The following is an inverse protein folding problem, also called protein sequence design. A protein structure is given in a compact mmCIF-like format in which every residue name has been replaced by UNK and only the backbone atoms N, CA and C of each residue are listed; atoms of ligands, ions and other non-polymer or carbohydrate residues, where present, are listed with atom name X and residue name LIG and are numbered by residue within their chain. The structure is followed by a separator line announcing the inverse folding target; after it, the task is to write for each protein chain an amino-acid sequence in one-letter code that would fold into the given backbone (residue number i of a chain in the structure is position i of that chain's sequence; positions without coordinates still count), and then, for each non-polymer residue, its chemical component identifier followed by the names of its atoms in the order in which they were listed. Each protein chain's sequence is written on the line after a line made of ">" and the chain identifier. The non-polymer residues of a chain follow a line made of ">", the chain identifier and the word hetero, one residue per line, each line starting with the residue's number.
data_IF_092553604219
#
_entry.id   IF_092553604219
#
_cell.length_a   1.000
_cell.length_b   1.000
_cell.length_c   1.000
_cell.angle_alpha   90.00
_cell.angle_beta   90.00
_cell.angle_gamma   90.00
#
_symmetry.space_group_name_H-M   'P 1'
#
loop_
_entity.id
_entity.type
_entity.pdbx_description
1 polymer ?
#
# COMPACT_ATOMS: atom_id res chain seq x y z
N UNK A 1 9.84 18.48 -8.56
CA UNK A 1 9.33 17.93 -9.45
C UNK A 1 9.78 16.25 -9.80
N UNK A 2 11.14 16.61 -9.99
CA UNK A 2 12.39 15.36 -10.39
C UNK A 2 11.92 14.47 -9.26
N UNK A 3 12.11 14.50 -7.87
CA UNK A 3 11.26 13.49 -7.14
C UNK A 3 10.56 12.90 -6.89
N UNK A 4 9.36 13.89 -6.84
CA UNK A 4 8.21 13.29 -7.24
C UNK A 4 7.77 11.96 -8.38
N UNK A 5 8.44 12.75 -9.68
CA UNK A 5 8.72 11.26 -10.68
C UNK A 5 9.19 9.88 -10.48
N UNK A 6 10.97 10.27 -9.51
CA UNK A 6 11.36 9.45 -9.14
C UNK A 6 10.65 8.26 -8.43
N UNK A 7 9.88 8.72 -7.12
CA UNK A 7 9.37 7.78 -6.19
C UNK A 7 8.39 7.49 -7.00
N UNK A 8 7.43 7.61 -7.95
CA UNK A 8 6.19 7.61 -8.36
C UNK A 8 4.91 8.24 -8.33
N UNK A 9 5.19 9.17 -8.10
CA UNK A 9 4.05 10.70 -7.55
C UNK A 9 2.83 10.08 -6.10
N UNK A 10 1.76 10.64 -6.24
CA UNK A 10 1.29 10.04 -5.16
C UNK A 10 0.21 8.61 -5.44
N UNK A 11 -0.07 8.01 -4.82
CA UNK A 11 -0.69 6.28 -4.77
C UNK A 11 -1.97 6.46 -4.72
N UNK A 12 -2.54 6.33 -6.02
CA UNK A 12 -3.91 6.83 -6.63
C UNK A 12 -5.33 5.20 -5.95
N UNK A 13 -4.25 4.27 -5.27
CA UNK A 13 -5.07 3.62 -4.46
C UNK A 13 -5.61 3.95 -3.57
N UNK A 14 -5.34 5.20 -2.64
CA UNK A 14 -5.69 6.19 -1.52
C UNK A 14 -6.49 7.17 -2.12
N UNK A 15 -7.81 7.11 -1.70
CA UNK A 15 -8.74 8.17 -1.56
C UNK A 15 -8.41 9.30 -0.76
N UNK A 16 -7.50 8.79 0.41
CA UNK A 16 -7.14 10.55 1.68
C UNK A 16 -5.28 9.59 2.25
N UNK A 17 -4.63 10.76 2.13
CA UNK A 17 -3.72 10.35 2.86
C UNK A 17 -2.59 9.60 2.03
N UNK A 18 -3.17 10.28 0.88
CA UNK A 18 -2.13 10.29 -0.45
C UNK A 18 -0.67 11.42 -0.41
N UNK A 19 -0.66 12.28 0.26
CA UNK A 19 -0.11 13.36 0.49
C UNK A 19 1.07 12.10 1.95
N UNK A 20 0.43 12.62 3.03
CA UNK A 20 1.27 11.56 3.81
C UNK A 20 1.99 10.33 3.39
N UNK A 21 1.30 9.03 2.29
CA UNK A 21 2.14 8.24 1.68
C UNK A 21 3.60 8.72 0.99
N UNK A 22 3.39 9.61 0.00
CA UNK A 22 4.03 10.03 -0.80
C UNK A 22 5.15 10.65 0.14
N UNK A 23 5.35 11.24 1.43
CA UNK A 23 6.19 12.29 2.23
C UNK A 23 6.92 10.69 2.82
N UNK A 24 6.19 9.88 3.18
CA UNK A 24 6.95 8.36 3.47
C UNK A 24 7.74 7.90 2.83
N UNK A 25 7.04 7.78 1.51
CA UNK A 25 8.01 6.91 0.49
C UNK A 25 9.27 7.73 0.58
N UNK A 26 9.05 9.39 0.29
CA UNK A 26 10.11 10.24 0.24
C UNK A 26 11.13 10.19 1.00
N UNK A 27 10.87 10.10 2.38
CA UNK A 27 11.55 10.05 3.36
C UNK A 27 12.79 8.60 3.17
N UNK A 28 11.75 7.14 2.89
CA UNK A 28 11.90 5.67 3.11
C UNK A 28 12.66 5.33 2.00
N UNK A 29 13.11 5.93 0.59
CA UNK A 29 13.42 5.35 -0.31
C UNK A 29 14.34 6.60 -0.99
N UNK A 30 14.48 7.81 -0.30
CA UNK A 30 15.68 8.44 -1.04
C UNK A 30 16.28 9.01 0.79
N UNK A 31 17.19 9.64 0.31
CA UNK A 31 17.74 11.01 1.58
C UNK A 31 17.32 12.19 1.59
N UNK A 32 15.80 12.60 1.37
CA UNK A 32 15.05 13.57 1.03
C UNK A 32 14.57 14.40 2.58
N UNK A 33 14.54 15.60 3.19
CA UNK A 33 14.54 16.18 4.34
C UNK A 33 13.21 16.41 4.16
N UNK A 34 12.18 16.30 4.61
CA UNK A 34 11.08 17.15 5.00
C UNK A 34 11.47 18.53 5.94
N UNK A 35 10.84 19.55 5.49
CA UNK A 35 11.46 20.94 5.53
C UNK A 35 10.16 21.82 6.09
N UNK A 36 9.94 22.01 7.46
CA UNK A 36 8.76 22.74 7.61
C UNK A 36 9.25 24.00 8.28
N UNK A 37 8.87 25.07 7.11
CA UNK A 37 8.91 26.48 6.80
C UNK A 37 8.41 27.39 7.39
N UNK A 38 8.06 28.33 8.56
CA UNK A 38 6.95 28.77 9.12
C UNK A 38 6.56 29.92 7.61
N UNK A 39 7.46 30.51 6.81
CA UNK A 39 7.30 31.54 5.68
C UNK A 39 6.15 31.01 4.60
N UNK A 40 6.30 29.51 4.54
CA UNK A 40 4.69 29.30 3.70
C UNK A 40 3.62 29.18 4.48
N UNK A 41 2.54 29.79 4.41
CA UNK A 41 1.96 30.03 4.86
C UNK A 41 0.47 30.22 3.51
N UNK A 42 -0.17 28.90 3.58
CA UNK A 42 -1.31 28.86 3.00
C UNK A 42 -2.79 29.38 3.60
N UNK A 43 -3.55 29.63 2.79
CA UNK A 43 -5.04 30.38 3.66
C UNK A 43 -5.74 29.17 3.33
N UNK A 44 -6.29 28.38 4.48
CA UNK A 44 -7.41 27.40 3.85
C UNK A 44 -8.95 28.30 3.76
N UNK A 45 -9.33 28.37 2.71
CA UNK A 45 -11.03 29.12 2.98
C UNK A 45 -11.67 27.84 2.53
N UNK A 46 -12.30 27.48 4.24
CA UNK A 46 -13.15 26.52 4.31
C UNK A 46 -13.97 27.00 5.56
N UNK A 47 -15.29 27.51 5.25
CA UNK A 47 -16.15 28.02 5.81
C UNK A 47 -16.86 26.29 6.69
N UNK A 48 -16.56 25.89 7.67
CA UNK A 48 -17.47 24.99 8.23
C UNK A 48 -18.60 25.29 8.91
N UNK A 49 -19.84 24.75 8.75
CA UNK A 49 -20.58 24.35 9.81
C UNK A 49 -20.46 23.53 10.76
N UNK A 50 -20.64 23.54 12.10
CA UNK A 50 -20.92 22.48 12.99
C UNK A 50 -20.97 21.23 12.19
N UNK A 51 -22.08 20.56 11.67
CA UNK A 51 -22.56 19.25 11.64
C UNK A 51 -21.50 18.68 10.64
N UNK A 52 -20.91 19.63 9.59
CA UNK A 52 -20.12 19.48 8.59
C UNK A 52 -18.63 18.73 8.66
N UNK A 53 -18.12 19.90 9.92
CA UNK A 53 -16.59 19.46 10.17
C UNK A 53 -16.86 18.35 11.09
N UNK A 54 -17.49 18.05 12.30
CA UNK A 54 -17.86 16.87 12.93
C UNK A 54 -17.87 15.42 11.38
N UNK A 55 -18.24 15.47 10.72
CA UNK A 55 -18.98 14.61 9.45
C UNK A 55 -17.17 14.25 8.50
N UNK A 56 -16.61 15.54 8.47
CA UNK A 56 -15.29 15.37 7.78
C UNK A 56 -13.89 14.54 8.63
N UNK A 57 -14.40 15.13 10.00
CA UNK A 57 -13.22 14.42 11.10
C UNK A 57 -13.60 13.07 11.30
N UNK A 58 -14.71 12.88 11.17
CA UNK A 58 -15.19 11.01 11.18
C UNK A 58 -14.70 10.46 10.17
N UNK A 59 -14.79 11.03 8.85
CA UNK A 59 -14.62 10.27 7.84
C UNK A 59 -12.64 10.40 7.24
N UNK A 60 -12.56 11.59 8.10
CA UNK A 60 -10.86 11.47 8.11
C UNK A 60 -10.22 10.51 9.12
N UNK A 61 -10.69 10.20 10.26
CA UNK A 61 -9.99 9.68 11.27
C UNK A 61 -10.18 7.98 10.73
N UNK A 62 -11.51 7.78 10.41
CA UNK A 62 -11.97 6.74 9.44
C UNK A 62 -11.05 5.88 8.77
N UNK A 63 -10.89 6.68 7.44
CA UNK A 63 -9.77 6.79 6.45
C UNK A 63 -8.44 6.85 7.02
N UNK A 64 -7.78 7.55 7.94
CA UNK A 64 -6.72 7.50 8.07
C UNK A 64 -6.16 6.04 9.12
N UNK A 65 -7.44 5.53 10.01
CA UNK A 65 -7.01 4.22 10.88
C UNK A 65 -6.87 3.00 9.97
N UNK A 66 -7.84 3.10 8.57
CA UNK A 66 -7.93 1.80 7.81
C UNK A 66 -6.63 2.28 7.01
N UNK A 67 -6.68 3.46 6.28
CA UNK A 67 -5.11 3.72 5.74
C UNK A 67 -3.35 3.14 6.59
N UNK A 68 -3.92 3.09 7.91
CA UNK A 68 -2.70 2.84 8.95
C UNK A 68 -2.66 1.44 9.14
N UNK A 69 -3.71 0.67 9.24
CA UNK A 69 -3.94 -0.86 9.05
C UNK A 69 -3.24 -1.51 8.15
N UNK A 70 -3.35 -1.12 6.65
CA UNK A 70 -3.43 -1.43 5.68
C UNK A 70 -1.93 -1.37 4.77
N UNK A 71 -1.19 -0.54 5.64
CA UNK A 71 0.36 -0.18 5.29
C UNK A 71 0.56 -0.02 6.37
N UNK A 72 0.74 -0.97 7.67
CA UNK A 72 1.36 -0.83 9.23
C UNK A 72 3.14 -0.98 8.98
N UNK A 73 3.96 -0.83 7.63
CA UNK A 73 5.25 -0.98 7.24
C UNK A 73 5.34 0.38 6.80
N UNK A 74 4.80 1.02 6.05
CA UNK A 74 4.68 2.38 5.55
C UNK A 74 4.66 2.97 7.12
N UNK A 75 4.33 3.24 8.23
CA UNK A 75 3.93 4.11 8.97
C UNK A 75 4.87 3.96 10.48
N UNK A 76 5.89 2.60 10.14
CA UNK A 76 6.36 2.10 10.96
C UNK A 76 7.80 2.83 11.02
N UNK A 77 8.19 3.40 12.21
CA UNK A 77 9.33 4.50 12.68
C UNK A 77 9.14 5.67 11.97
N UNK A 78 7.77 6.36 11.83
CA UNK A 78 7.36 7.97 11.23
C UNK A 78 6.96 8.65 12.19
N UNK A 79 7.67 9.75 12.06
CA UNK A 79 7.16 11.34 13.08
C UNK A 79 5.69 11.24 13.23
N UNK A 80 4.84 10.40 12.06
CA UNK A 80 3.60 10.35 11.69
C UNK A 80 2.49 9.41 12.92
N UNK A 81 3.36 8.75 13.76
CA UNK A 81 2.72 8.91 15.29
C UNK A 81 2.29 9.75 15.45
N UNK A 82 0.59 9.79 15.81
CA UNK A 82 0.14 10.95 16.40
C UNK A 82 0.32 10.49 17.73
N UNK A 83 0.55 11.59 18.52
CA UNK A 83 1.09 11.86 19.60
C UNK A 83 -0.01 11.13 20.57
N UNK A 84 0.87 10.70 21.42
CA UNK A 84 -0.29 9.78 22.75
C UNK A 84 -1.16 11.11 23.33
N UNK A 85 -0.32 11.64 23.70
CA UNK A 85 -1.38 12.81 24.32
C UNK A 85 -2.68 13.43 23.83
N UNK A 86 -2.57 13.07 22.27
CA UNK A 86 -3.84 13.69 21.99
C UNK A 86 -4.78 12.67 22.00
N UNK A 87 -4.29 11.26 21.78
CA UNK A 87 -5.20 9.84 22.10
C UNK A 87 -5.90 10.18 23.53
N UNK A 88 -5.52 10.81 24.63
CA UNK A 88 -5.75 10.89 25.65
C UNK A 88 -7.03 12.16 25.93
N UNK A 89 -7.02 12.80 25.10
CA UNK A 89 -8.08 14.05 25.44
C UNK A 89 -9.77 13.48 25.11
N UNK A 90 -9.80 12.52 24.30
CA UNK A 90 -11.37 11.72 23.61
C UNK A 90 -11.41 10.79 25.10
N UNK A 91 -10.46 10.70 25.87
CA UNK A 91 -10.65 9.52 26.89
C UNK A 91 -11.65 9.52 28.11
N UNK A 92 -12.13 10.53 28.72
CA UNK A 92 -12.62 11.20 29.88
C UNK A 92 -14.07 10.37 29.26
N UNK A 93 -14.88 10.63 28.35
CA UNK A 93 -16.37 10.29 28.26
C UNK A 93 -16.36 8.48 27.84
N UNK A 94 -15.74 7.61 27.10
CA UNK A 94 -15.74 6.78 27.26
C UNK A 94 -15.20 5.95 28.61
N UNK A 95 -14.07 6.10 29.29
CA UNK A 95 -14.32 5.94 30.33
C UNK A 95 -15.28 5.94 31.41
N UNK A 96 -15.89 6.97 31.54
CA UNK A 96 -16.99 7.21 32.19
C UNK A 96 -18.61 6.58 31.75
N UNK A 97 -18.71 6.27 30.18
CA UNK A 97 -19.38 5.56 30.21
C UNK A 97 -19.46 3.85 30.62
N UNK A 98 -18.05 3.42 30.22
CA UNK A 98 -17.47 1.85 30.84
C UNK A 98 -18.16 1.91 31.90
N UNK A 99 -17.55 3.13 33.13
CA UNK A 99 -17.33 3.03 34.63
C UNK A 99 -19.18 3.31 35.21
N UNK A 100 -19.61 3.65 34.66
CA UNK A 100 -21.31 3.65 34.46
C UNK A 100 -21.79 2.15 34.11
N UNK A 101 -21.33 1.51 33.29
CA UNK A 101 -21.73 0.53 32.37
C UNK A 101 -21.29 -0.67 33.87
N UNK A 102 -19.97 -0.97 34.16
CA UNK A 102 -19.53 -1.80 35.11
C UNK A 102 -19.17 -1.08 36.77
N UNK A 103 -19.64 -0.04 37.08
CA UNK A 103 -19.63 0.14 38.30
C UNK A 103 -20.56 0.35 38.64
N UNK A 104 -21.83 -0.30 39.70
CA UNK A 104 -22.77 0.33 40.47
C UNK A 104 -22.66 1.81 41.31
N UNK A 105 -21.58 2.15 41.61
CA UNK A 105 -21.41 3.34 42.08
C UNK A 105 -21.09 5.06 41.02
N UNK A 106 -22.80 5.43 40.89
CA UNK A 106 -22.47 6.69 40.13
C UNK A 106 -21.37 7.77 40.30
N UNK A 107 -21.21 7.66 41.64
CA UNK A 107 -20.38 8.86 42.51
C UNK A 107 -19.03 8.67 41.66
N UNK A 108 -18.39 7.26 41.62
CA UNK A 108 -17.16 6.99 41.32
C UNK A 108 -16.99 7.63 39.98
N UNK A 109 -17.73 6.98 39.13
CA UNK A 109 -17.66 7.01 37.60
C UNK A 109 -17.58 8.73 37.40
N UNK A 110 -18.45 9.65 38.63
CA UNK A 110 -18.95 11.14 37.99
C UNK A 110 -17.16 11.42 37.92
N UNK A 111 -16.56 11.10 39.53
CA UNK A 111 -15.65 11.52 40.10
C UNK A 111 -14.14 11.33 39.20
N UNK A 112 -14.02 10.24 38.27
CA UNK A 112 -13.09 9.86 37.48
C UNK A 112 -13.35 10.78 36.10
N UNK A 113 -14.71 11.52 35.77
CA UNK A 113 -15.12 11.73 34.80
C UNK A 113 -14.65 13.13 34.92
N UNK A 114 -15.07 14.22 35.70
CA UNK A 114 -14.45 15.46 35.94
C UNK A 114 -13.20 15.46 36.78
N UNK A 115 -12.40 14.56 37.15
CA UNK A 115 -10.80 14.61 37.18
C UNK A 115 -10.04 14.77 35.78
N UNK A 116 -10.77 13.58 34.60
CA UNK A 116 -9.98 13.71 33.16
C UNK A 116 -10.43 14.96 32.43
N UNK A 117 -11.45 15.34 33.19
CA UNK A 117 -12.10 16.70 32.50
C UNK A 117 -11.35 17.98 32.49
N UNK A 118 -11.22 18.02 33.98
CA UNK A 118 -10.14 19.02 34.62
C UNK A 118 -8.36 18.91 33.86
N UNK A 119 -8.00 17.54 33.72
CA UNK A 119 -6.76 17.77 33.73
C UNK A 119 -6.45 17.92 31.95
N UNK A 120 -7.76 17.72 31.07
CA UNK A 120 -8.32 17.90 29.79
C UNK A 120 -8.26 19.54 29.62
N UNK A 121 -8.95 20.56 30.62
CA UNK A 121 -8.83 21.36 30.72
C UNK A 121 -7.46 22.43 31.26
N UNK A 122 -6.87 21.72 31.41
CA UNK A 122 -4.71 21.52 31.83
C UNK A 122 -4.23 22.10 30.59
N UNK A 123 -4.36 20.69 29.60
CA UNK A 123 -3.73 20.25 28.57
C UNK A 123 -4.24 21.42 27.65
N UNK A 124 -5.16 21.41 27.16
CA UNK A 124 -6.10 22.78 26.53
C UNK A 124 -5.72 24.04 26.66
N UNK A 125 -5.30 24.45 27.70
CA UNK A 125 -5.24 25.89 28.16
C UNK A 125 -4.26 26.43 27.53
N UNK A 126 -3.46 26.48 26.78
CA UNK A 126 -2.21 26.85 25.67
C UNK A 126 -3.12 27.19 24.62
N UNK A 127 -4.07 26.23 23.83
CA UNK A 127 -4.86 26.24 22.97
C UNK A 127 -5.65 27.36 22.78
N UNK A 128 -7.00 27.24 24.06
CA UNK A 128 -8.13 28.68 24.01
C UNK A 128 -7.52 29.84 24.74
N UNK A 129 -8.55 30.85 24.20
CA UNK A 129 -8.69 31.69 25.13
C UNK A 129 -9.34 31.06 26.38
N UNK A 130 -8.98 32.29 27.70
CA UNK A 130 -9.47 32.62 29.03
C UNK A 130 -11.32 32.10 28.71
N UNK A 131 -11.87 33.01 27.77
CA UNK A 131 -13.03 33.09 27.59
C UNK A 131 -13.89 31.94 26.59
N UNK A 132 -13.20 30.86 26.15
CA UNK A 132 -13.42 29.99 25.59
C UNK A 132 -13.22 28.64 25.75
N UNK A 133 -12.84 28.64 27.13
CA UNK A 133 -11.81 27.32 27.79
C UNK A 133 -12.82 26.34 27.78
N UNK A 134 -14.05 26.25 28.60
CA UNK A 134 -14.83 25.61 28.41
C UNK A 134 -15.66 24.82 27.12
N UNK A 135 -16.45 25.81 26.77
CA UNK A 135 -16.82 25.43 25.29
C UNK A 135 -15.76 24.88 24.43
N UNK A 136 -14.40 25.34 23.69
CA UNK A 136 -13.60 24.53 23.44
C UNK A 136 -13.33 23.16 24.12
N UNK A 137 -13.36 22.85 25.19
CA UNK A 137 -13.22 21.66 25.44
C UNK A 137 -14.53 20.47 25.42
N UNK A 138 -15.39 21.17 25.33
CA UNK A 138 -16.93 20.53 25.36
C UNK A 138 -16.49 19.85 23.47
N UNK A 139 -16.86 20.24 22.79
CA UNK A 139 -16.35 20.45 21.22
C UNK A 139 -15.08 19.61 21.13
N UNK A 140 -14.07 19.91 21.61
CA UNK A 140 -12.77 18.45 21.57
C UNK A 140 -13.32 17.17 22.18
N UNK A 141 -14.29 17.21 23.01
CA UNK A 141 -14.60 15.96 23.72
C UNK A 141 -15.29 15.37 22.69
N UNK A 142 -16.41 16.13 22.39
CA UNK A 142 -17.77 15.57 21.80
C UNK A 142 -16.90 15.18 20.55
N UNK A 143 -15.77 15.94 19.13
CA UNK A 143 -15.24 15.72 18.06
C UNK A 143 -14.30 14.67 18.83
N UNK A 144 -13.67 14.20 19.86
CA UNK A 144 -12.59 13.49 20.00
C UNK A 144 -13.19 11.99 20.04
N UNK A 145 -14.75 11.85 20.50
CA UNK A 145 -15.46 10.67 21.14
C UNK A 145 -15.73 10.26 19.30
N UNK A 146 -16.61 11.13 18.53
CA UNK A 146 -16.74 10.69 17.45
C UNK A 146 -15.27 10.33 16.78
N UNK A 147 -14.31 10.64 16.51
CA UNK A 147 -13.37 10.37 16.13
C UNK A 147 -12.98 9.19 16.54
N UNK A 148 -13.18 8.57 17.86
CA UNK A 148 -12.46 7.56 18.51
C UNK A 148 -13.73 6.29 18.33
N UNK A 149 -14.95 6.59 18.18
CA UNK A 149 -15.92 5.79 17.80
C UNK A 149 -15.33 5.07 16.42
N UNK A 150 -14.98 6.41 15.42
CA UNK A 150 -15.17 6.30 13.93
C UNK A 150 -13.27 4.98 13.69
N UNK A 151 -12.64 5.54 14.61
CA UNK A 151 -11.76 4.83 14.74
C UNK A 151 -11.75 2.98 14.81
N UNK A 152 -12.44 2.76 16.05
CA UNK A 152 -12.81 2.24 16.59
C UNK A 152 -13.81 0.64 14.89
N UNK A 153 -14.70 1.54 14.86
CA UNK A 153 -15.80 0.74 13.58
C UNK A 153 -14.45 0.86 12.37
N UNK A 154 -13.81 1.52 12.10
CA UNK A 154 -12.75 1.37 10.87
C UNK A 154 -11.79 0.22 11.26
N UNK A 155 -11.14 -0.38 12.64
CA UNK A 155 -10.62 -1.08 12.98
C UNK A 155 -11.01 -2.58 12.81
N UNK A 156 -12.70 -2.83 13.42
CA UNK A 156 -14.05 -3.61 13.11
C UNK A 156 -13.90 -4.27 11.97
N UNK A 157 -14.00 -2.95 10.94
CA UNK A 157 -14.49 -3.54 9.41
C UNK A 157 -13.02 -3.51 8.72
N UNK A 158 -11.83 -3.24 9.19
CA UNK A 158 -10.83 -3.79 8.76
C UNK A 158 -10.66 -5.23 8.67
N UNK A 159 -10.44 -5.85 10.47
CA UNK A 159 -10.50 -7.12 10.45
C UNK A 159 -11.27 -7.93 9.96
N UNK A 160 -13.11 -7.22 9.62
CA UNK A 160 -13.87 -8.31 8.85
C UNK A 160 -13.18 -8.31 7.58
N UNK A 161 -12.38 -7.17 6.39
CA UNK A 161 -12.16 -7.61 5.61
C UNK A 161 -10.99 -8.27 5.47
N UNK A 162 -10.32 -8.55 6.35
CA UNK A 162 -9.33 -9.33 6.65
C UNK A 162 -9.60 -10.47 6.73
N UNK A 163 -10.17 -10.92 7.74
CA UNK A 163 -11.03 -12.18 8.10
C UNK A 163 -11.59 -12.99 6.73
N UNK A 164 -12.43 -12.09 5.67
CA UNK A 164 -12.84 -12.29 4.28
C UNK A 164 -12.02 -12.53 3.70
N UNK A 165 -11.17 -11.89 3.33
CA UNK A 165 -9.63 -11.91 2.57
C UNK A 165 -8.99 -13.36 3.18
N UNK A 166 -8.44 -13.60 3.91
CA UNK A 166 -8.20 -15.15 4.52
C UNK A 166 -8.78 -16.36 4.47
N UNK A 167 -10.35 -16.18 4.23
CA UNK A 167 -11.35 -17.13 4.00
C UNK A 167 -11.09 -17.41 2.23
N UNK A 168 -11.45 -16.20 1.83
CA UNK A 168 -11.23 -16.59 -0.06
C UNK A 168 -9.71 -17.21 -0.62
N UNK A 169 -8.63 -16.56 0.16
CA UNK A 169 -7.66 -17.26 -0.37
C UNK A 169 -7.31 -18.78 0.60
N UNK A 170 -7.56 -19.17 1.64
CA UNK A 170 -8.06 -20.51 1.53
C UNK A 170 -8.90 -21.25 0.87
N UNK A 171 -9.66 -20.45 0.51
CA UNK A 171 -10.72 -21.82 -0.22
C UNK A 171 -10.07 -22.08 -1.89
N UNK A 172 -9.10 -20.85 -2.19
CA UNK A 172 -8.56 -20.86 -3.50
C UNK A 172 -7.44 -21.68 -3.69
N UNK A 173 -6.34 -21.64 -1.98
CA UNK A 173 -5.88 -23.05 -2.67
C UNK A 173 -6.10 -24.12 -2.71
N UNK A 174 -7.16 -24.12 -1.42
CA UNK A 174 -7.30 -25.81 -1.13
C UNK A 174 -8.03 -25.89 -3.03
N UNK A 175 -8.71 -24.94 -3.99
CA UNK A 175 -9.31 -25.62 -5.23
C UNK A 175 -8.43 -25.88 -6.12
N UNK A 176 -7.15 -25.06 -5.62
CA UNK A 176 -5.89 -25.36 -6.77
C UNK A 176 -5.24 -26.51 -5.85
N UNK A 177 -5.05 -27.24 -4.36
CA UNK A 177 -4.81 -28.15 -4.26
C UNK A 177 -5.21 -29.43 -4.61
N UNK A 178 -6.64 -29.49 -4.65
CA UNK A 178 -7.61 -30.81 -5.01
C UNK A 178 -7.44 -30.71 -6.44
N UNK A 179 -7.56 -29.74 -7.13
CA UNK A 179 -7.06 -29.77 -8.71
C UNK A 179 -5.83 -30.33 -9.46
N UNK A 180 -4.43 -30.25 -8.33
CA UNK A 180 -3.11 -30.73 -8.63
C UNK A 180 -3.39 -32.07 -7.92
N UNK A 181 -3.79 -32.50 -7.42
CA UNK A 181 -3.78 -34.44 -6.32
C UNK A 181 -4.85 -34.65 -7.87
N UNK A 182 -5.71 -34.37 -8.17
CA UNK A 182 -6.52 -35.35 -8.61
C UNK A 182 -6.34 -35.28 -10.20
N UNK A 183 -5.32 -34.32 -10.88
CA UNK A 183 -4.96 -33.54 -11.56
C UNK A 183 -6.00 -33.84 -13.10
N UNK A 184 -7.38 -32.87 -12.38
CA UNK A 184 -8.73 -32.75 -12.59
C UNK A 184 -9.03 -31.05 -13.08
N UNK A 185 -9.53 -30.64 -13.97
CA UNK A 185 -9.76 -29.33 -14.17
C UNK A 185 -9.33 -28.51 -14.85
N UNK A 186 -9.37 -27.17 -14.33
CA UNK A 186 -8.34 -26.03 -14.64
C UNK A 186 -6.66 -26.08 -14.61
N UNK A 187 -5.88 -25.56 -15.14
CA UNK A 187 -4.87 -25.51 -14.92
C UNK A 187 -4.46 -24.59 -13.25
N UNK A 188 -3.28 -25.16 -12.11
CA UNK A 188 -3.13 -24.57 -11.20
C UNK A 188 -1.91 -23.66 -11.45
N UNK A 189 -1.26 -23.97 -12.29
CA UNK A 189 -0.30 -23.02 -12.66
C UNK A 189 -0.20 -22.34 -14.04
N UNK A 190 0.39 -20.95 -14.67
CA UNK A 190 -0.12 -20.38 -16.09
C UNK A 190 1.24 -19.63 -16.19
N UNK A 191 2.19 -20.31 -17.51
CA UNK A 191 3.11 -19.25 -17.66
C UNK A 191 2.69 -18.74 -18.94
N UNK A 192 2.47 -17.07 -18.62
CA UNK A 192 2.27 -16.44 -19.88
C UNK A 192 3.33 -15.20 -20.41
N UNK A 193 3.65 -15.79 -21.89
CA UNK A 193 4.33 -14.65 -22.72
C UNK A 193 3.92 -13.58 -22.97
N UNK A 194 4.40 -12.36 -22.86
CA UNK A 194 3.23 -11.11 -22.50
C UNK A 194 3.76 -10.14 -23.52
N UNK A 195 5.48 -10.45 -24.26
CA UNK A 195 5.81 -9.43 -24.74
C UNK A 195 6.80 -10.32 -25.91
N UNK A 196 6.90 -10.13 -27.14
CA UNK A 196 8.38 -10.22 -27.46
C UNK A 196 9.42 -9.61 -27.89
N UNK A 197 9.45 -8.33 -27.18
CA UNK A 197 10.30 -7.42 -27.38
C UNK A 197 11.25 -6.99 -25.84
N UNK A 198 12.91 -7.04 -26.44
CA UNK A 198 13.66 -7.31 -25.89
C UNK A 198 14.20 -6.32 -25.89
N UNK A 199 15.16 -5.46 -24.99
CA UNK A 199 16.43 -4.91 -25.69
C UNK A 199 17.79 -5.42 -25.45
N UNK A 200 17.92 -6.71 -24.75
CA UNK A 200 18.99 -7.89 -25.34
C UNK A 200 19.36 -8.07 -26.08
N UNK A 201 20.67 -9.38 -26.24
CA UNK A 201 20.32 -10.12 -27.69
C UNK A 201 21.48 -11.41 -26.87
N UNK A 202 20.96 -11.62 -25.99
CA UNK A 202 22.06 -12.87 -24.80
C UNK A 202 22.08 -13.96 -25.94
N UNK A 203 23.50 -14.33 -25.98
CA UNK A 203 23.72 -15.28 -26.35
C UNK A 203 23.46 -16.62 -26.34
N UNK A 204 23.08 -17.46 -25.57
CA UNK A 204 21.62 -18.34 -24.89
C UNK A 204 20.46 -18.30 -25.10
N UNK A 205 19.85 -16.96 -25.45
CA UNK A 205 18.64 -16.44 -25.74
C UNK A 205 17.95 -17.13 -26.57
N UNK A 206 16.92 -19.10 -26.56
CA UNK A 206 16.39 -19.41 -26.95
C UNK A 206 15.14 -18.35 -28.08
N UNK A 207 14.92 -17.49 -27.51
CA UNK A 207 14.03 -16.27 -28.34
C UNK A 207 15.17 -15.64 -29.21
N UNK A 208 15.98 -15.59 -29.10
CA UNK A 208 16.78 -14.74 -30.38
C UNK A 208 16.45 -14.60 -31.73
N UNK A 209 16.20 -15.52 -31.81
CA UNK A 209 15.76 -15.66 -33.48
C UNK A 209 13.67 -14.79 -33.93
N UNK A 210 13.36 -14.69 -32.86
CA UNK A 210 11.76 -13.97 -32.89
C UNK A 210 11.59 -13.18 -32.29
N UNK A 211 13.03 -12.51 -31.42
CA UNK A 211 12.45 -11.07 -30.48
C UNK A 211 12.57 -9.99 -31.69
N UNK A 212 11.50 -9.40 -31.73
CA UNK A 212 11.30 -7.84 -32.36
C UNK A 212 11.07 -8.14 -33.66
N UNK A 213 10.22 -9.66 -34.49
CA UNK A 213 9.87 -9.41 -35.42
C UNK A 213 8.48 -9.11 -35.51
N UNK A 214 8.41 -8.26 -36.79
CA UNK A 214 7.16 -7.43 -37.24
C UNK A 214 6.05 -8.51 -36.59
N UNK A 215 5.12 -8.63 -35.59
CA UNK A 215 4.58 -9.50 -35.20
C UNK A 215 2.78 -8.49 -35.09
N UNK A 216 1.95 -9.31 -35.51
CA UNK A 216 0.90 -8.45 -35.09
C UNK A 216 0.30 -7.69 -34.15
N UNK A 217 1.37 -7.75 -33.11
CA UNK A 217 1.19 -6.81 -31.56
C UNK A 217 1.28 -7.60 -30.87
N UNK A 218 1.59 -7.25 -29.75
CA UNK A 218 1.29 -7.82 -28.48
C UNK A 218 -0.25 -7.59 -28.04
N UNK A 219 -0.94 -8.98 -27.54
CA UNK A 219 -1.92 -9.17 -26.64
C UNK A 219 -2.60 -8.27 -26.15
N UNK A 220 -3.45 -7.40 -26.05
CA UNK A 220 -4.38 -6.46 -25.40
C UNK A 220 -4.44 -6.99 -23.76
N UNK A 221 -4.11 -5.93 -22.89
CA UNK A 221 -4.28 -6.68 -20.81
C UNK A 221 -5.61 -7.33 -20.89
N UNK A 222 -6.67 -7.01 -21.91
CA UNK A 222 -8.09 -7.71 -21.46
C UNK A 222 -7.94 -8.69 -21.71
N UNK A 223 -7.21 -9.56 -23.12
CA UNK A 223 -7.02 -11.00 -23.14
C UNK A 223 -6.51 -11.38 -22.29
N UNK A 224 -4.94 -10.98 -22.07
CA UNK A 224 -4.50 -11.80 -21.11
C UNK A 224 -5.23 -11.75 -19.47
N UNK A 225 -5.69 -10.73 -19.22
CA UNK A 225 -6.83 -11.30 -17.83
C UNK A 225 -7.92 -11.79 -18.16
N UNK A 226 -8.30 -11.93 -18.94
CA UNK A 226 -9.64 -12.50 -19.85
C UNK A 226 -9.14 -14.43 -19.37
N UNK A 227 -7.95 -14.41 -20.65
CA UNK A 227 -7.07 -15.85 -20.00
C UNK A 227 -6.93 -16.60 -18.68
N UNK A 228 -6.59 -15.57 -17.75
CA UNK A 228 -6.59 -15.84 -16.49
C UNK A 228 -7.67 -15.82 -15.62
N UNK A 229 -8.81 -15.09 -15.68
CA UNK A 229 -10.26 -15.48 -15.28
C UNK A 229 -11.08 -16.65 -15.38
N UNK A 230 -10.65 -17.32 -16.82
CA UNK A 230 -11.21 -18.39 -17.21
C UNK A 230 -10.32 -19.41 -16.77
N UNK A 231 -9.13 -19.34 -16.14
CA UNK A 231 -8.31 -20.16 -15.48
C UNK A 231 -8.69 -20.46 -14.04
N UNK A 232 -9.62 -19.70 -13.29
CA UNK A 232 -10.25 -19.58 -12.14
C UNK A 232 -9.18 -19.34 -11.04
N UNK A 233 -9.11 -19.60 -9.97
CA UNK A 233 -8.42 -19.06 -8.63
C UNK A 233 -6.97 -20.30 -9.45
N UNK A 234 -5.72 -19.67 -8.93
CA UNK A 234 -4.01 -20.07 -9.80
C UNK A 234 -3.49 -20.22 -8.14
N UNK A 235 -2.81 -21.20 -8.06
CA UNK A 235 -1.53 -21.36 -7.49
C UNK A 235 -0.29 -20.69 -7.57
N UNK A 236 0.17 -20.17 -9.12
CA UNK A 236 1.24 -19.32 -9.69
C UNK A 236 0.70 -19.02 -11.01
N UNK A 237 1.11 -17.79 -11.33
CA UNK A 237 1.01 -17.31 -12.38
C UNK A 237 2.56 -16.31 -12.87
N UNK A 238 3.18 -17.04 -13.65
CA UNK A 238 4.18 -16.76 -14.14
C UNK A 238 3.95 -15.53 -15.26
N UNK A 239 4.85 -14.64 -15.64
CA UNK A 239 5.01 -13.59 -16.82
C UNK A 239 6.30 -14.30 -17.02
N UNK A 240 6.19 -14.20 -18.68
CA UNK A 240 7.49 -14.26 -19.54
C UNK A 240 7.77 -13.69 -20.23
N UNK A 241 8.72 -13.49 -21.25
CA UNK A 241 8.64 -13.01 -22.57
C UNK A 241 10.34 -12.58 -22.71
N UNK A 242 10.29 -11.47 -24.04
CA UNK A 242 11.43 -10.78 -24.15
C UNK A 242 12.28 -10.16 -22.38
N UNK A 243 11.55 -9.09 -22.55
CA UNK A 243 11.85 -8.11 -21.70
C UNK A 243 10.47 -7.73 -20.67
N UNK A 244 9.68 -8.14 -19.47
CA UNK A 244 8.60 -7.75 -19.41
C UNK A 244 8.19 -6.12 -19.03
N UNK A 245 9.26 -5.34 -18.61
CA UNK A 245 9.03 -4.40 -18.32
C UNK A 245 9.15 -3.38 -19.33
N UNK A 246 9.05 -3.81 -20.75
CA UNK A 246 9.05 -3.21 -21.90
C UNK A 246 7.50 -2.46 -22.14
N UNK A 247 6.49 -3.39 -21.75
CA UNK A 247 5.02 -3.17 -21.93
C UNK A 247 4.83 -2.00 -20.97
N UNK A 248 4.22 -1.38 -21.27
CA UNK A 248 3.94 0.31 -20.30
C UNK A 248 2.56 -0.14 -19.75
N UNK A 249 2.22 -1.25 -19.86
CA UNK A 249 0.27 -1.78 -19.28
C UNK A 249 1.06 -3.07 -18.11
N UNK A 250 2.12 -3.11 -18.02
CA UNK A 250 2.28 -4.53 -17.42
C UNK A 250 1.86 -4.30 -16.05
N UNK A 251 1.63 -2.91 -15.29
CA UNK A 251 1.49 -3.36 -14.08
C UNK A 251 -0.15 -3.18 -14.02
N UNK A 252 -0.86 -2.57 -15.04
CA UNK A 252 -2.63 -2.92 -15.24
C UNK A 252 -2.74 -4.84 -15.48
N UNK A 253 -1.97 -5.55 -16.50
CA UNK A 253 -2.00 -6.52 -16.65
C UNK A 253 -2.08 -7.51 -15.01
N UNK A 254 -0.78 -7.33 -14.37
CA UNK A 254 -0.46 -7.87 -13.28
C UNK A 254 -1.83 -7.50 -11.88
N UNK A 255 -2.19 -6.35 -12.34
CA UNK A 255 -3.52 -6.27 -11.08
C UNK A 255 -4.74 -6.44 -11.60
N UNK A 256 -4.98 -6.70 -13.07
CA UNK A 256 -5.92 -7.39 -13.54
C UNK A 256 -6.12 -9.02 -13.34
N UNK A 257 -4.83 -10.09 -13.35
CA UNK A 257 -4.78 -11.06 -13.49
C UNK A 257 -4.84 -11.18 -11.57
N UNK A 258 -4.26 -10.65 -10.75
CA UNK A 258 -4.47 -10.78 -9.27
C UNK A 258 -6.24 -10.70 -9.28
N UNK A 259 -6.46 -9.48 -9.21
CA UNK A 259 -8.41 -9.42 -9.24
C UNK A 259 -9.16 -10.64 -9.66
N UNK A 260 -9.08 -10.84 -11.07
CA UNK A 260 -9.57 -11.93 -11.71
C UNK A 260 -9.36 -13.38 -11.28
N UNK A 261 -8.01 -13.80 -10.69
CA UNK A 261 -7.80 -14.62 -11.09
C UNK A 261 -7.06 -15.62 -9.71
N UNK A 262 -6.81 -13.95 -8.56
CA UNK A 262 -5.98 -14.25 -7.04
C UNK A 262 -5.14 -15.13 -7.24
N UNK A 263 -4.45 -15.37 -7.68
CA UNK A 263 -2.82 -16.48 -7.81
C UNK A 263 -2.01 -15.84 -6.53
N UNK A 264 -1.49 -16.90 -5.90
CA UNK A 264 -1.03 -16.94 -4.75
C UNK A 264 0.61 -16.42 -4.82
N UNK A 265 1.21 -16.54 -5.92
CA UNK A 265 2.66 -16.21 -5.90
C UNK A 265 2.29 -15.52 -7.93
N UNK A 266 3.11 -14.60 -8.18
CA UNK A 266 2.93 -13.80 -9.35
C UNK A 266 4.60 -13.66 -9.40
N UNK A 267 4.92 -14.26 -10.66
CA UNK A 267 6.57 -14.17 -10.90
C UNK A 267 6.76 -13.67 -12.36
N UNK A 268 7.89 -13.08 -12.92
CA UNK A 268 8.19 -12.53 -13.63
C UNK A 268 9.95 -12.94 -13.40
N UNK A 269 10.79 -13.39 -14.87
CA UNK A 269 12.25 -12.97 -14.89
C UNK A 269 12.51 -11.60 -15.46
N UNK A 270 13.42 -10.73 -15.21
CA UNK A 270 13.92 -9.46 -15.69
C UNK A 270 15.05 -9.56 -16.39
N UNK A 271 15.54 -9.06 -17.02
CA UNK A 271 17.01 -8.33 -17.07
C UNK A 271 17.81 -7.80 -16.54
N UNK A 272 16.80 -6.62 -15.48
CA UNK A 272 17.23 -5.24 -14.96
C UNK A 272 17.69 -4.24 -15.75
N UNK A 273 17.68 -4.30 -16.79
CA UNK A 273 18.02 -2.89 -17.65
C UNK A 273 17.50 -1.65 -17.29
N UNK A 274 16.23 -1.55 -17.22
CA UNK A 274 15.46 -0.77 -17.09
C UNK A 274 15.00 -0.27 -15.90
N UNK A 275 16.36 0.38 -14.65
CA UNK A 275 15.96 0.34 -13.34
C UNK A 275 14.73 1.32 -12.70
N UNK A 276 14.56 2.44 -13.71
CA UNK A 276 13.12 3.47 -12.98
C UNK A 276 12.15 2.80 -13.85
N UNK A 277 11.83 2.31 -14.45
CA UNK A 277 10.35 1.51 -15.02
C UNK A 277 10.09 0.52 -14.30
N UNK A 278 11.33 -0.13 -14.25
CA UNK A 278 11.27 -1.38 -13.28
C UNK A 278 10.52 -1.10 -11.97
N UNK A 279 10.95 -0.20 -11.45
CA UNK A 279 11.02 0.26 -10.15
C UNK A 279 9.42 0.70 -10.12
N UNK A 280 9.02 1.47 -10.84
CA UNK A 280 7.85 2.36 -10.79
C UNK A 280 6.77 1.17 -11.10
N UNK A 281 6.93 0.52 -12.38
CA UNK A 281 5.84 -1.10 -12.61
C UNK A 281 5.90 -1.70 -11.17
N UNK A 282 6.73 -1.80 -10.54
CA UNK A 282 6.68 -2.95 -9.20
C UNK A 282 5.84 -1.68 -7.78
N UNK A 283 6.30 -0.71 -7.90
CA UNK A 283 5.33 0.09 -6.89
C UNK A 283 4.55 -0.04 -6.86
N UNK A 284 3.71 -0.04 -8.60
CA UNK A 284 2.20 -0.07 -8.52
C UNK A 284 1.74 -0.99 -8.44
N UNK A 285 2.46 -2.30 -8.60
CA UNK A 285 1.93 -3.87 -8.42
C UNK A 285 1.80 -3.86 -7.12
N UNK A 286 3.12 -3.09 -6.42
CA UNK A 286 2.96 -3.35 -4.59
C UNK A 286 1.57 -2.48 -4.01
N UNK A 287 1.46 -1.01 -4.38
CA UNK A 287 0.50 -0.78 -4.04
C UNK A 287 -0.84 -1.52 -4.21
N UNK A 288 -1.24 -2.19 -4.83
CA UNK A 288 -2.52 -2.73 -5.31
C UNK A 288 -2.34 -4.07 -4.65
N UNK A 289 -1.28 -4.72 -4.53
CA UNK A 289 -1.27 -6.24 -4.12
C UNK A 289 -1.47 -6.14 -2.12
N UNK A 290 -2.75 -6.72 -2.07
CA UNK A 290 -3.33 -6.82 -1.01
C UNK A 290 -2.99 -8.14 -0.32
N UNK A 291 -2.86 -9.27 -0.89
CA UNK A 291 -2.75 -11.25 -0.54
C UNK A 291 -1.46 -11.48 -1.76
N UNK A 292 -0.43 -12.27 -1.39
CA UNK A 292 0.18 -13.39 -2.43
C UNK A 292 1.62 -12.48 -2.17
N UNK A 293 2.45 -13.40 -2.61
CA UNK A 293 4.14 -12.69 -3.31
C UNK A 293 3.88 -12.16 -4.94
N UNK A 294 4.85 -11.02 -4.81
CA UNK A 294 4.91 -10.58 -6.24
C UNK A 294 6.64 -10.70 -6.44
N UNK A 295 6.81 -11.53 -7.21
CA UNK A 295 8.66 -12.58 -6.78
C UNK A 295 9.19 -11.79 -8.81
N UNK A 296 10.23 -11.25 -8.02
CA UNK A 296 11.45 -11.00 -9.49
C UNK A 296 12.39 -11.30 -9.35
N UNK A 297 12.68 -12.51 -10.80
CA UNK A 297 13.75 -13.07 -10.64
C UNK A 297 14.97 -12.28 -11.37
N UNK A 298 15.79 -11.95 -10.90
CA UNK A 298 16.81 -11.36 -11.99
C UNK A 298 17.74 -12.45 -12.58
N UNK A 299 18.18 -12.19 -13.89
CA UNK A 299 18.88 -12.95 -15.09
C UNK A 299 20.27 -12.73 -14.85
N UNK A 300 20.56 -13.57 -13.97
CA UNK A 300 22.34 -13.57 -13.82
C UNK A 300 22.82 -14.34 -14.23
N UNK A 301 23.91 -14.06 -15.07
CA UNK A 301 24.90 -15.37 -15.77
C UNK A 301 26.47 -15.41 -15.35
N UNK A 302 26.49 -14.55 -13.80
CA UNK A 302 27.88 -14.88 -13.69
C UNK A 302 28.16 -13.73 -12.83
N UNK A 303 29.43 -13.47 -13.07
CA UNK A 303 30.21 -11.83 -12.29
C UNK A 303 30.27 -10.85 -13.62
N UNK A 304 30.69 -9.66 -13.27
CA UNK A 304 30.43 -8.74 -14.55
C UNK A 304 30.79 -8.89 -15.67
N UNK A 305 32.21 -9.70 -16.00
CA UNK A 305 32.64 -9.87 -17.17
C UNK A 305 32.29 -10.79 -18.03
N UNK A 306 31.77 -11.73 -17.34
CA UNK A 306 31.14 -12.95 -17.87
C UNK A 306 29.58 -12.52 -17.87
N UNK A 307 29.03 -12.38 -17.09
CA UNK A 307 27.55 -11.54 -17.77
C UNK A 307 27.37 -10.51 -18.77
N UNK A 308 28.26 -9.59 -18.46
CA UNK A 308 28.26 -8.63 -20.00
C UNK A 308 28.41 -8.94 -21.17
N UNK A 309 29.74 -10.39 -20.91
CA UNK A 309 29.71 -11.15 -22.67
C UNK A 309 28.67 -11.83 -23.18
N UNK A 310 27.86 -12.25 -22.13
CA UNK A 310 26.70 -13.24 -22.83
C UNK A 310 25.85 -12.11 -22.94
N UNK A 311 25.46 -11.32 -22.16
CA UNK A 311 24.12 -10.48 -22.11
C UNK A 311 23.80 -8.95 -22.73
N UNK A 312 25.62 -8.72 -23.03
CA UNK A 312 25.65 -6.93 -23.23
C UNK A 312 26.33 -6.59 -22.29
N UNK A 313 27.19 -5.71 -22.62
CA UNK A 313 27.99 -4.75 -22.08
C UNK A 313 27.43 -3.76 -20.93
N UNK A 314 27.90 -3.63 -19.89
CA UNK A 314 26.73 -2.62 -18.75
C UNK A 314 25.69 -3.51 -18.19
N UNK A 315 25.65 -4.46 -18.75
CA UNK A 315 24.53 -5.19 -18.46
C UNK A 315 23.98 -5.93 -16.88
N UNK A 316 25.48 -6.02 -16.46
CA UNK A 316 25.18 -6.72 -14.87
C UNK A 316 25.18 -5.49 -14.10
N UNK A 317 25.93 -4.65 -14.18
CA UNK A 317 25.88 -2.70 -13.36
C UNK A 317 24.27 -2.48 -13.02
N UNK A 318 23.90 -2.29 -14.36
CA UNK A 318 22.21 -2.23 -14.51
C UNK A 318 21.41 -3.37 -13.82
N UNK A 319 21.54 -4.51 -13.74
CA UNK A 319 20.57 -5.28 -13.02
C UNK A 319 21.49 -5.11 -11.40
N UNK A 320 22.41 -4.38 -11.18
CA UNK A 320 22.57 -4.13 -9.56
C UNK A 320 22.41 -3.25 -9.08
N UNK A 321 22.21 -2.16 -10.35
CA UNK A 321 21.40 -0.69 -9.63
C UNK A 321 19.95 -0.71 -9.90
N UNK A 322 19.34 -2.05 -10.26
CA UNK A 322 17.86 -2.21 -10.15
C UNK A 322 17.51 -3.05 -9.07
N UNK A 323 18.68 -4.10 -8.79
CA UNK A 323 18.07 -5.12 -7.70
C UNK A 323 18.15 -4.19 -5.94
N UNK A 324 19.14 -3.07 -6.37
CA UNK A 324 19.47 -2.28 -5.16
C UNK A 324 18.40 -1.51 -4.73
N UNK A 325 17.45 -0.60 -5.57
CA UNK A 325 16.79 0.21 -6.01
C UNK A 325 15.32 -0.70 -5.25
N UNK A 326 15.36 -1.73 -5.87
CA UNK A 326 14.10 -2.40 -5.97
C UNK A 326 14.17 -3.45 -4.53
N UNK A 327 15.26 -3.34 -4.04
CA UNK A 327 15.22 -3.58 -2.20
C UNK A 327 14.97 -2.44 -1.35
N UNK A 328 14.76 -1.53 -1.81
CA UNK A 328 14.22 -0.48 -1.07
C UNK A 328 12.92 -0.47 -1.13
N UNK A 329 12.20 -0.97 -2.14
CA UNK A 329 10.65 -1.36 -2.00
C UNK A 329 10.50 -2.40 -1.25
N UNK A 330 11.13 -3.52 -1.05
CA UNK A 330 10.98 -4.93 -0.03
C UNK A 330 11.12 -4.84 1.31
N UNK A 331 11.61 -3.14 1.78
CA UNK A 331 11.35 -2.75 3.48
C UNK A 331 10.20 -2.06 3.27
N UNK A 332 9.45 -1.23 2.58
CA UNK A 332 8.41 -1.32 2.86
C UNK A 332 6.94 -1.69 2.36
N UNK A 333 7.16 -2.53 1.69
CA UNK A 333 6.10 -3.59 0.96
C UNK A 333 6.77 -5.01 1.25
N UNK A 334 6.81 -5.44 2.64
CA UNK A 334 7.54 -6.89 2.90
C UNK A 334 6.36 -7.96 2.45
#
# INVERSE_FOLDING_TARGET
>A
RDLFLEIGGFNESLDTYEDIDFFIRAQKLTEAKIILSPDFKTLHHKDYKFFSFLNEIVKKTYNATFAKLNNKSLFKGTTFSIDWKINLIPMPLPIFLISMYLGKNIYASLSIFLGMFALNLFLTKKIFSKDNLILGNIIILIVGFCAWISSLFATFIFYLVLIKRHLVNFKNILICLIRAIFKYGKPVQIIQYITSRCNLRCDHCFYKNTLDKKDPGELPPEVLIKSAKQSGPLLWYSLAGGEPFLRKDFSDIVNGVKKESSPQIISLPTNGWYTQRTFLSTLKVLQNLKTGLFVIFFSVDGYEESHDKIRGENSFKKLCETYDKLKKLSKIYP
#
